data_IF_661286449886
#
_entry.id   IF_661286449886
#
_cell.length_a   1.000
_cell.length_b   1.000
_cell.length_c   1.000
_cell.angle_alpha   90.00
_cell.angle_beta   90.00
_cell.angle_gamma   90.00
#
_symmetry.space_group_name_H-M   'P 1'
#
loop_
_entity.id
_entity.type
_entity.pdbx_description
1 polymer ?
#
# COMPACT_ATOMS: atom_id res chain seq x y z
N UNK A 1 -6.05 61.16 46.23
CA UNK A 1 -5.62 60.22 45.22
C UNK A 1 -6.57 58.82 45.74
N UNK A 2 -7.69 58.39 45.49
CA UNK A 2 -7.88 56.88 45.77
C UNK A 2 -7.33 55.88 45.64
N UNK A 3 -7.23 54.96 46.34
CA UNK A 3 -6.55 53.46 45.84
C UNK A 3 -7.72 52.79 44.45
N UNK A 4 -8.40 52.92 43.86
CA UNK A 4 -9.45 52.74 42.83
C UNK A 4 -8.73 53.65 42.12
N UNK A 5 -8.15 54.91 42.10
CA UNK A 5 -6.93 55.48 40.16
C UNK A 5 -5.92 54.37 40.13
N UNK A 6 -5.29 54.15 41.73
CA UNK A 6 -4.07 53.28 41.68
C UNK A 6 -4.44 51.95 40.49
N UNK A 7 -5.30 51.32 41.14
CA UNK A 7 -6.12 49.95 40.01
C UNK A 7 -6.32 50.12 38.61
N UNK A 8 -6.72 51.10 38.63
CA UNK A 8 -6.93 51.40 37.75
C UNK A 8 -6.25 51.55 35.94
N UNK A 9 -5.14 52.36 36.57
CA UNK A 9 -3.51 52.38 36.35
C UNK A 9 -2.94 51.27 35.52
N UNK A 10 -2.81 50.91 36.80
CA UNK A 10 -2.18 49.23 36.45
C UNK A 10 -2.90 48.46 35.62
N UNK A 11 -4.45 48.88 35.10
CA UNK A 11 -4.92 47.78 34.12
C UNK A 11 -4.58 47.73 32.85
N UNK A 12 -4.14 49.37 32.64
CA UNK A 12 -3.78 50.11 31.15
C UNK A 12 -2.03 49.56 30.72
N UNK A 13 -1.67 49.34 31.66
CA UNK A 13 -0.16 48.79 31.15
C UNK A 13 0.10 46.93 30.89
N UNK A 14 -0.63 46.97 29.48
CA UNK A 14 -0.48 45.44 28.95
C UNK A 14 1.14 45.63 28.72
N UNK A 15 2.00 44.60 29.17
CA UNK A 15 3.13 44.22 28.30
C UNK A 15 3.00 43.62 27.17
N UNK A 16 3.44 44.52 26.01
CA UNK A 16 3.70 44.05 24.66
C UNK A 16 4.36 42.53 24.36
N UNK A 17 3.47 41.49 24.60
CA UNK A 17 4.04 40.18 24.39
C UNK A 17 4.09 40.79 22.96
N UNK A 18 5.49 40.48 22.76
CA UNK A 18 5.89 40.25 21.10
C UNK A 18 6.01 38.84 21.38
N UNK A 19 4.32 38.44 20.70
CA UNK A 19 4.13 37.00 20.28
C UNK A 19 5.50 37.04 19.34
N UNK A 20 6.01 35.77 19.44
CA UNK A 20 6.68 35.51 18.36
C UNK A 20 6.05 35.25 16.87
N UNK A 21 6.07 36.01 15.56
CA UNK A 21 5.81 35.78 14.78
C UNK A 21 5.75 34.33 14.60
N UNK A 22 5.05 34.00 14.56
CA UNK A 22 4.51 32.56 13.89
C UNK A 22 4.73 32.78 12.69
N UNK A 23 5.99 32.45 12.14
CA UNK A 23 6.19 32.77 10.29
C UNK A 23 5.32 31.23 9.85
N UNK A 24 4.10 31.96 9.28
CA UNK A 24 3.24 31.21 8.55
C UNK A 24 4.33 30.51 7.42
N UNK A 25 4.86 29.07 8.07
CA UNK A 25 5.61 27.61 7.64
C UNK A 25 4.49 27.99 6.20
N UNK A 26 5.26 27.98 5.37
CA UNK A 26 4.15 27.53 4.06
C UNK A 26 3.47 26.43 3.82
N UNK A 27 2.15 26.09 4.23
CA UNK A 27 1.57 24.81 3.95
C UNK A 27 2.01 23.82 3.47
N UNK A 28 2.69 22.95 3.20
CA UNK A 28 3.35 21.83 2.47
C UNK A 28 5.01 21.98 2.27
N UNK A 29 5.44 22.84 2.34
CA UNK A 29 7.33 23.13 2.43
C UNK A 29 7.85 22.03 3.57
N UNK A 30 7.08 22.00 4.78
CA UNK A 30 8.01 21.09 6.29
C UNK A 30 6.90 19.97 6.49
N UNK A 31 7.49 18.95 7.14
CA UNK A 31 6.75 17.73 7.56
C UNK A 31 7.31 17.63 9.14
N UNK A 32 6.37 17.19 10.14
CA UNK A 32 6.99 16.81 11.15
C UNK A 32 6.91 15.61 11.76
N UNK A 33 7.99 14.52 11.63
CA UNK A 33 8.14 13.00 12.00
C UNK A 33 7.20 12.78 13.11
N UNK A 34 6.29 12.15 13.08
CA UNK A 34 5.04 11.86 13.83
C UNK A 34 6.28 10.90 14.99
N UNK A 35 7.20 10.22 15.10
CA UNK A 35 7.77 9.45 16.12
C UNK A 35 9.10 10.32 16.60
N UNK A 36 9.71 10.72 15.70
CA UNK A 36 10.93 11.83 16.58
C UNK A 36 10.38 13.28 16.78
N UNK A 37 9.68 13.82 16.21
CA UNK A 37 9.05 15.31 16.08
C UNK A 37 10.27 16.18 15.32
N UNK A 38 10.72 15.48 14.75
CA UNK A 38 12.00 16.32 13.61
C UNK A 38 10.91 17.37 12.73
N UNK A 39 11.44 18.38 12.16
CA UNK A 39 10.81 18.90 11.57
C UNK A 39 11.98 19.12 10.02
N UNK A 40 11.34 17.83 9.02
CA UNK A 40 12.07 18.14 7.93
C UNK A 40 11.30 18.81 6.75
N UNK A 41 12.11 18.80 5.50
CA UNK A 41 11.96 19.65 4.46
C UNK A 41 11.16 18.64 3.57
N UNK A 42 10.05 18.55 2.97
CA UNK A 42 9.25 17.81 2.57
C UNK A 42 9.22 16.94 1.21
N UNK A 43 10.28 18.04 0.29
CA UNK A 43 10.99 17.51 -1.20
C UNK A 43 12.24 16.23 -0.27
N UNK A 44 13.22 16.52 0.43
CA UNK A 44 13.94 15.91 1.50
C UNK A 44 12.96 14.62 1.85
N UNK A 45 12.55 14.45 2.50
CA UNK A 45 11.36 12.98 2.97
C UNK A 45 11.13 12.66 1.00
N UNK A 46 10.03 13.23 0.60
CA UNK A 46 10.27 12.99 -0.43
C UNK A 46 11.05 11.91 -1.26
N UNK A 47 12.37 12.33 -1.90
CA UNK A 47 13.65 12.27 -2.12
C UNK A 47 13.89 11.03 -1.44
N UNK A 48 13.66 11.07 -0.13
CA UNK A 48 14.11 9.33 0.64
C UNK A 48 13.11 8.62 0.78
N UNK A 49 11.80 8.43 -0.51
CA UNK A 49 10.08 7.62 -0.33
C UNK A 49 9.64 7.88 0.98
N UNK A 50 9.63 8.94 1.82
CA UNK A 50 8.69 9.58 2.99
C UNK A 50 9.09 8.88 3.94
N UNK A 51 10.41 8.77 3.67
CA UNK A 51 11.25 7.92 5.22
C UNK A 51 11.69 9.16 5.83
N UNK A 52 12.15 9.03 7.47
CA UNK A 52 12.39 9.70 7.86
C UNK A 52 13.92 9.67 8.14
N UNK A 53 14.79 10.76 7.76
CA UNK A 53 16.13 10.95 7.79
C UNK A 53 16.60 10.48 9.43
N UNK A 54 15.73 10.63 10.13
CA UNK A 54 16.56 10.93 12.04
C UNK A 54 15.99 9.41 12.22
N UNK A 55 14.90 9.22 12.34
CA UNK A 55 14.60 7.66 12.90
C UNK A 55 13.93 6.77 12.05
N UNK A 56 14.18 6.86 10.54
CA UNK A 56 13.79 5.56 9.58
C UNK A 56 12.37 5.18 10.00
N UNK A 57 11.72 6.42 10.47
CA UNK A 57 9.86 6.21 10.64
C UNK A 57 9.28 6.39 8.84
N UNK A 58 8.42 5.56 8.83
CA UNK A 58 7.82 5.10 7.33
C UNK A 58 6.34 6.04 7.79
N UNK A 59 6.70 7.88 7.22
CA UNK A 59 5.48 8.30 7.01
C UNK A 59 4.67 7.96 6.17
N UNK A 60 3.40 8.11 6.43
CA UNK A 60 2.36 7.59 4.75
C UNK A 60 2.26 8.11 3.51
N UNK A 61 2.61 7.36 2.68
CA UNK A 61 2.84 7.48 1.47
C UNK A 61 1.14 7.62 0.74
N UNK A 62 0.80 8.07 -0.55
CA UNK A 62 -0.27 7.40 -0.74
C UNK A 62 0.14 6.98 -2.29
N UNK A 63 -1.40 6.34 -3.12
CA UNK A 63 -1.13 5.07 -4.30
C UNK A 63 -0.51 6.35 -5.30
N UNK A 64 -0.51 6.97 -5.88
CA UNK A 64 0.10 7.79 -6.51
C UNK A 64 1.79 7.80 -6.28
N UNK A 65 1.82 8.38 -5.23
CA UNK A 65 3.16 8.43 -5.09
C UNK A 65 3.85 7.16 -4.79
N UNK A 66 3.58 6.00 -4.51
CA UNK A 66 3.92 4.41 -4.56
C UNK A 66 3.78 4.22 -5.35
N UNK A 67 3.05 4.34 -6.84
CA UNK A 67 3.10 3.85 -8.27
C UNK A 67 4.28 4.49 -8.83
N UNK A 68 4.82 5.94 -8.49
CA UNK A 68 5.86 6.62 -8.92
C UNK A 68 7.16 5.71 -8.03
N UNK A 69 6.90 5.57 -6.98
CA UNK A 69 7.97 4.61 -6.59
C UNK A 69 8.80 3.47 -7.10
N UNK A 70 7.98 2.43 -7.33
CA UNK A 70 7.97 1.10 -7.78
C UNK A 70 7.99 1.16 -8.97
N UNK A 71 7.02 1.69 -10.07
CA UNK A 71 6.82 2.15 -11.67
C UNK A 71 7.92 2.70 -12.07
N UNK A 72 8.83 1.85 -13.10
CA UNK A 72 9.65 2.52 -14.13
C UNK A 72 8.83 3.66 -14.58
N UNK A 73 9.25 4.84 -14.96
CA UNK A 73 8.88 5.91 -15.78
C UNK A 73 8.54 6.03 -17.01
N UNK A 74 7.30 6.24 -17.25
CA UNK A 74 6.53 6.34 -18.42
C UNK A 74 5.97 4.62 -18.77
N UNK A 75 5.89 4.09 -17.99
CA UNK A 75 5.56 2.34 -17.87
C UNK A 75 4.43 2.33 -17.72
N UNK A 76 3.23 3.04 -16.41
CA UNK A 76 2.49 2.76 -16.13
C UNK A 76 1.58 2.80 -16.83
N UNK A 77 0.41 1.91 -17.22
CA UNK A 77 -0.72 1.32 -17.59
C UNK A 77 -2.29 1.73 -17.14
N UNK A 78 -2.45 2.19 -16.14
CA UNK A 78 -3.92 2.65 -15.36
C UNK A 78 -5.01 1.05 -15.88
N UNK A 79 -5.31 0.84 -15.07
CA UNK A 79 -6.87 0.15 -15.37
C UNK A 79 -7.92 0.58 -14.66
N UNK A 80 -9.35 0.19 -15.30
CA UNK A 80 -9.82 0.16 -14.69
C UNK A 80 -10.45 1.97 -13.85
N UNK A 81 -10.01 2.76 -14.54
CA UNK A 81 -10.12 3.85 -13.80
C UNK A 81 -11.53 4.91 -13.59
N UNK A 82 -12.65 4.37 -14.73
CA UNK A 82 -13.52 4.52 -14.46
C UNK A 82 -14.76 4.14 -13.80
N UNK A 83 -14.36 2.91 -12.92
CA UNK A 83 -14.98 2.45 -11.98
C UNK A 83 -15.58 3.10 -11.07
N UNK A 84 -16.81 2.92 -10.29
CA UNK A 84 -17.09 3.99 -9.34
C UNK A 84 -18.04 3.52 -8.90
N UNK A 85 -17.96 3.33 -7.51
CA UNK A 85 -18.72 2.94 -5.75
C UNK A 85 -20.42 3.35 -6.43
N UNK A 86 -21.39 2.71 -6.30
CA UNK A 86 -22.78 2.64 -6.15
C UNK A 86 -22.87 2.93 -4.59
N UNK A 87 -24.10 3.21 -4.66
CA UNK A 87 -25.01 2.80 -3.09
C UNK A 87 -26.41 2.09 -3.24
N UNK A 88 -26.15 0.81 -3.38
CA UNK A 88 -27.20 0.07 -3.68
C UNK A 88 -28.19 -0.44 -2.16
N UNK A 89 -27.64 0.06 -1.22
CA UNK A 89 -28.15 0.05 0.22
C UNK A 89 -28.61 1.49 0.84
N UNK A 90 -28.25 2.15 0.23
CA UNK A 90 -29.13 3.34 0.46
C UNK A 90 -28.80 3.93 1.85
N UNK A 91 -27.24 3.52 2.30
CA UNK A 91 -26.45 3.40 3.77
C UNK A 91 -26.13 4.81 3.90
N UNK A 92 -26.94 4.73 5.18
CA UNK A 92 -27.22 6.30 5.95
C UNK A 92 -26.79 5.98 7.53
N UNK A 93 -25.93 6.82 7.88
CA UNK A 93 -25.71 6.78 9.52
C UNK A 93 -25.60 8.13 10.34
N UNK A 94 -24.71 9.28 10.41
CA UNK A 94 -24.90 10.41 10.43
C UNK A 94 -24.98 11.31 9.42
N UNK A 95 -24.85 10.89 8.07
CA UNK A 95 -24.92 11.26 6.61
C UNK A 95 -24.70 9.88 5.96
N UNK A 96 -25.35 10.31 4.19
CA UNK A 96 -25.92 9.47 3.62
C UNK A 96 -24.73 8.95 2.77
N UNK A 97 -24.43 7.92 2.36
CA UNK A 97 -23.02 6.88 2.02
C UNK A 97 -22.65 7.39 1.05
N UNK A 98 -23.45 8.20 0.08
CA UNK A 98 -23.44 8.58 -1.52
C UNK A 98 -22.64 9.99 -1.09
N UNK A 99 -23.22 10.81 -0.29
CA UNK A 99 -22.50 12.12 0.04
C UNK A 99 -20.79 11.83 0.34
N UNK A 100 -20.50 10.89 1.63
CA UNK A 100 -19.60 10.75 1.55
C UNK A 100 -18.24 9.93 0.36
N UNK A 101 -19.26 9.44 -0.20
CA UNK A 101 -18.37 9.24 -1.62
C UNK A 101 -18.12 10.22 -2.66
N UNK A 102 -18.98 11.03 -2.60
CA UNK A 102 -18.76 12.14 -3.67
C UNK A 102 -17.47 13.22 -2.63
N UNK A 103 -17.73 13.42 -1.47
CA UNK A 103 -16.62 14.33 -0.72
C UNK A 103 -15.11 13.65 -0.63
N UNK A 104 -15.39 12.36 -0.65
CA UNK A 104 -13.72 11.91 -0.71
C UNK A 104 -13.43 11.90 -2.10
N UNK A 105 -14.45 11.73 -3.00
CA UNK A 105 -13.78 12.10 -4.52
C UNK A 105 -13.34 13.46 -4.72
N UNK A 106 -13.89 13.97 -4.40
CA UNK A 106 -13.59 15.52 -4.93
C UNK A 106 -12.39 16.03 -3.59
N UNK A 107 -12.00 15.67 -2.43
CA UNK A 107 -10.85 15.60 -1.95
C UNK A 107 -9.75 14.81 -2.41
N UNK A 108 -10.08 13.47 -2.80
CA UNK A 108 -8.92 12.51 -2.89
C UNK A 108 -8.52 12.53 -4.44
N UNK A 109 -8.99 12.94 -5.69
CA UNK A 109 -9.57 12.70 -7.23
C UNK A 109 -9.64 11.73 -6.91
N UNK A 110 -9.66 10.39 -6.32
CA UNK A 110 -9.45 9.10 -6.85
C UNK A 110 -11.12 8.60 -7.05
N UNK A 111 -11.39 7.17 -7.82
CA UNK A 111 -12.87 7.17 -8.01
C UNK A 111 -12.76 6.42 -6.98
N UNK A 112 -12.11 5.64 -6.09
CA UNK A 112 -12.13 4.19 -5.02
C UNK A 112 -10.65 4.35 -4.51
N UNK A 113 -10.74 3.45 -3.39
CA UNK A 113 -9.62 3.15 -2.37
C UNK A 113 -8.44 2.23 -2.89
N UNK A 114 -8.33 2.31 -4.32
CA UNK A 114 -7.59 1.57 -4.94
C UNK A 114 -6.96 1.83 -6.01
N UNK A 115 -5.99 2.05 -6.80
CA UNK A 115 -5.65 2.19 -8.01
C UNK A 115 -4.85 1.21 -8.80
N UNK A 116 -5.45 0.60 -9.69
CA UNK A 116 -4.35 -0.72 -10.27
C UNK A 116 -3.79 -0.47 -11.90
N UNK A 117 -3.14 -1.14 -12.13
CA UNK A 117 -2.23 -0.69 -13.56
C UNK A 117 -1.28 -2.10 -13.78
N UNK A 118 -0.72 -1.94 -15.29
CA UNK A 118 0.29 -2.86 -15.40
C UNK A 118 1.96 -1.93 -15.67
N UNK A 119 2.67 -2.27 -15.28
CA UNK A 119 3.71 -1.31 -15.51
C UNK A 119 5.40 -2.29 -15.28
N UNK A 120 6.66 -1.79 -15.45
CA UNK A 120 7.41 -2.69 -15.40
C UNK A 120 8.24 -1.94 -14.09
N UNK A 121 8.93 -3.14 -13.27
CA UNK A 121 9.49 -2.48 -12.28
C UNK A 121 10.32 -3.05 -12.24
N UNK A 122 11.57 -2.38 -12.21
CA UNK A 122 13.36 -2.35 -12.98
C UNK A 122 13.31 -3.58 -14.04
N UNK A 123 12.70 -2.62 -15.45
CA UNK A 123 12.65 -3.33 -16.33
C UNK A 123 11.06 -4.81 -16.71
N UNK A 124 11.33 -5.02 -15.35
CA UNK A 124 10.00 -6.59 -15.22
C UNK A 124 8.79 -6.33 -15.15
N UNK A 125 7.75 -6.68 -15.84
CA UNK A 125 6.32 -6.11 -15.83
C UNK A 125 5.85 -6.61 -15.39
N UNK A 126 5.11 -5.69 -14.28
CA UNK A 126 3.99 -6.71 -13.23
C UNK A 126 3.02 -5.81 -13.59
N UNK A 127 1.90 -6.61 -12.71
CA UNK A 127 0.54 -6.21 -12.32
C UNK A 127 0.66 -5.54 -11.11
N UNK A 128 0.18 -3.99 -10.84
CA UNK A 128 0.52 -3.63 -9.36
C UNK A 128 -0.56 -3.43 -9.03
N UNK A 129 -1.27 -3.37 -7.83
CA UNK A 129 -2.44 -2.74 -6.89
C UNK A 129 -1.96 -1.48 -5.67
N UNK A 130 -2.33 -0.79 -5.71
CA UNK A 130 -1.90 -0.42 -4.67
C UNK A 130 -3.05 0.29 -3.84
N UNK A 131 -3.60 0.58 -2.55
CA UNK A 131 -4.61 0.45 -2.24
C UNK A 131 -3.92 1.83 -1.43
N UNK A 132 -5.24 3.09 -1.43
CA UNK A 132 -5.25 4.34 -1.03
C UNK A 132 -5.71 4.49 0.11
N UNK A 133 -4.98 5.27 1.32
CA UNK A 133 -5.50 5.37 2.70
C UNK A 133 -6.51 6.30 3.11
N UNK A 134 -6.27 7.62 1.83
CA UNK A 134 -6.86 9.11 2.13
C UNK A 134 -8.63 8.11 1.52
N UNK A 135 -8.67 7.24 0.41
CA UNK A 135 -10.18 7.14 0.22
C UNK A 135 -11.17 6.20 1.24
N UNK A 136 -11.63 6.79 2.16
CA UNK A 136 -12.42 6.26 3.26
C UNK A 136 -11.49 4.93 4.35
N UNK A 137 -10.17 5.93 4.49
CA UNK A 137 -9.26 5.06 5.63
C UNK A 137 -8.83 3.44 4.42
N UNK A 138 -8.56 3.65 3.33
CA UNK A 138 -8.76 2.81 2.01
C UNK A 138 -9.46 1.55 2.49
N UNK A 139 -10.19 1.70 2.88
CA UNK A 139 -11.65 0.22 3.33
C UNK A 139 -11.83 -0.16 1.90
N UNK A 140 -11.86 -1.63 1.91
CA UNK A 140 -12.31 -2.62 0.77
C UNK A 140 -13.83 -2.41 0.53
N UNK A 141 -14.36 -2.00 -0.50
CA UNK A 141 -15.94 -1.95 -0.92
C UNK A 141 -16.08 -2.94 -2.41
N UNK A 142 -16.83 -2.91 -3.16
CA UNK A 142 -17.03 -3.62 -4.33
C UNK A 142 -16.24 -3.14 -5.44
N UNK A 143 -16.19 -1.82 -5.46
CA UNK A 143 -15.30 -1.71 -6.43
C UNK A 143 -13.68 -1.75 -5.88
N UNK A 144 -12.97 -1.21 -4.76
CA UNK A 144 -12.02 -1.76 -4.37
C UNK A 144 -11.86 -3.87 -4.70
N UNK A 145 -12.69 -4.48 -4.64
CA UNK A 145 -12.76 -5.68 -5.08
C UNK A 145 -13.00 -6.48 -6.52
N UNK A 146 -13.18 -5.41 -7.03
CA UNK A 146 -13.78 -5.50 -8.77
C UNK A 146 -12.18 -5.10 -9.03
N UNK A 147 -11.49 -4.03 -8.53
CA UNK A 147 -10.63 -3.30 -9.44
C UNK A 147 -9.11 -4.80 -9.38
N UNK A 148 -8.82 -4.90 -8.23
CA UNK A 148 -8.04 -5.86 -7.32
C UNK A 148 -8.24 -7.50 -8.31
N UNK A 149 -9.71 -7.97 -8.32
CA UNK A 149 -9.92 -8.94 -8.89
C UNK A 149 -9.62 -9.13 -10.36
N UNK A 150 -10.06 -7.68 -10.98
CA UNK A 150 -9.73 -7.87 -12.87
C UNK A 150 -8.37 -7.84 -12.93
N UNK A 151 -7.13 -7.00 -12.14
CA UNK A 151 -5.78 -6.84 -11.57
C UNK A 151 -5.09 -8.23 -11.68
N UNK A 152 -5.85 -8.97 -10.99
CA UNK A 152 -4.74 -10.80 -10.72
C UNK A 152 -5.49 -11.18 -12.00
N UNK A 153 -6.67 -11.21 -12.52
CA UNK A 153 -6.94 -12.06 -13.70
C UNK A 153 -6.23 -11.79 -15.12
N UNK A 154 -6.41 -10.13 -15.18
CA UNK A 154 -5.55 -9.49 -16.41
C UNK A 154 -3.85 -10.14 -16.02
N UNK A 155 -3.51 -9.81 -14.80
CA UNK A 155 -1.79 -10.52 -14.53
C UNK A 155 -1.83 -12.35 -14.66
N UNK A 156 -3.11 -12.93 -14.12
CA UNK A 156 -2.94 -14.15 -14.91
C UNK A 156 -3.00 -14.74 -16.43
N UNK A 157 -3.63 -13.87 -17.13
CA UNK A 157 -4.25 -13.84 -18.57
C UNK A 157 -2.68 -13.73 -19.52
N UNK A 158 -1.77 -12.80 -18.91
CA UNK A 158 -0.68 -11.71 -19.85
C UNK A 158 0.68 -12.93 -18.43
N UNK A 159 0.46 -13.78 -17.90
CA UNK A 159 1.62 -14.38 -17.33
C UNK A 159 1.97 -13.64 -16.35
N UNK A 160 2.07 -12.51 -15.38
CA UNK A 160 2.81 -11.58 -14.86
C UNK A 160 2.26 -11.71 -13.40
N UNK A 161 3.83 -11.56 -12.61
CA UNK A 161 3.56 -11.50 -11.21
C UNK A 161 2.27 -10.19 -10.50
N UNK A 162 1.96 -10.54 -9.37
CA UNK A 162 1.16 -9.41 -9.21
C UNK A 162 2.15 -9.43 -7.81
N UNK A 163 1.39 -7.81 -7.73
CA UNK A 163 1.99 -7.06 -6.90
C UNK A 163 0.54 -6.17 -5.94
N UNK A 164 0.49 -6.24 -4.26
CA UNK A 164 -0.77 -5.75 -3.94
C UNK A 164 0.06 -4.84 -2.57
N UNK A 165 0.07 -3.66 -3.02
CA UNK A 165 0.62 -2.98 -1.37
C UNK A 165 -0.79 -2.79 -0.86
N UNK A 166 -0.54 -2.90 0.25
CA UNK A 166 -2.21 -2.62 1.26
C UNK A 166 -2.15 -1.53 2.24
N UNK A 167 -2.98 -0.66 2.23
CA UNK A 167 -3.04 -0.08 3.22
C UNK A 167 -4.68 0.27 3.13
N UNK A 168 -5.27 -0.52 5.13
CA UNK A 168 -6.45 0.08 4.72
C UNK A 168 -6.80 -0.79 5.47
N UNK A 169 -7.91 -0.20 6.54
CA UNK A 169 -8.77 0.11 7.87
C UNK A 169 -9.62 -1.38 8.02
N UNK A 170 -9.73 -2.37 6.46
CA UNK A 170 -11.00 -3.32 6.41
C UNK A 170 -11.96 -3.23 5.19
N UNK A 171 -13.07 -4.07 5.45
CA UNK A 171 -14.01 -3.99 5.11
C UNK A 171 -15.05 -2.34 5.11
N UNK A 172 -15.41 -2.19 4.13
CA UNK A 172 -15.84 -0.93 4.05
C UNK A 172 -17.46 -1.15 4.47
N UNK A 173 -17.77 -0.74 5.74
CA UNK A 173 -19.25 -1.03 6.62
C UNK A 173 -20.32 -0.71 5.77
N UNK A 174 -20.24 0.75 5.34
CA UNK A 174 -21.50 1.16 4.30
C UNK A 174 -21.83 0.11 3.36
N UNK A 175 -21.28 -0.49 2.85
CA UNK A 175 -21.83 -1.45 1.65
C UNK A 175 -22.30 -2.80 2.17
N UNK A 176 -21.75 -3.04 3.42
CA UNK A 176 -22.22 -4.49 4.24
C UNK A 176 -21.75 -5.52 4.02
N UNK A 177 -22.88 -6.47 3.75
CA UNK A 177 -22.09 -7.88 2.89
C UNK A 177 -21.67 -7.67 1.36
N UNK A 178 -21.79 -6.94 0.78
CA UNK A 178 -21.01 -6.37 -0.66
C UNK A 178 -19.59 -6.41 -0.61
N UNK A 179 -18.92 -5.76 0.80
CA UNK A 179 -18.03 -5.58 1.17
C UNK A 179 -17.16 -6.92 1.48
N UNK A 180 -18.01 -7.81 2.28
CA UNK A 180 -16.94 -9.11 2.99
C UNK A 180 -17.46 -9.97 1.64
N UNK A 181 -18.25 -9.82 0.78
CA UNK A 181 -17.85 -10.76 -0.54
C UNK A 181 -16.98 -10.56 -1.27
N UNK A 182 -16.11 -9.29 -1.34
CA UNK A 182 -15.12 -8.88 -1.94
C UNK A 182 -13.96 -9.99 -1.16
N UNK A 183 -14.06 -10.05 -0.07
CA UNK A 183 -12.81 -11.53 0.17
C UNK A 183 -12.68 -12.52 -0.77
N UNK A 184 -13.67 -13.25 -0.75
CA UNK A 184 -13.86 -14.44 -1.39
C UNK A 184 -13.87 -14.24 -2.50
N UNK A 185 -14.46 -13.17 -3.49
CA UNK A 185 -14.17 -13.00 -5.01
C UNK A 185 -12.50 -12.44 -5.20
N UNK A 186 -11.94 -11.74 -4.48
CA UNK A 186 -10.31 -11.10 -4.40
C UNK A 186 -9.39 -13.11 -4.68
N UNK A 187 -10.09 -13.63 -3.23
CA UNK A 187 -9.28 -14.91 -3.07
C UNK A 187 -9.49 -16.11 -4.06
N UNK A 188 -10.34 -16.11 -4.76
CA UNK A 188 -10.38 -17.12 -5.53
C UNK A 188 -9.85 -16.66 -7.23
N UNK A 189 -9.72 -15.23 -7.23
CA UNK A 189 -8.63 -15.09 -8.13
C UNK A 189 -7.57 -15.09 -8.17
N UNK A 190 -7.03 -15.27 -7.06
CA UNK A 190 -5.79 -15.99 -6.38
C UNK A 190 -5.82 -16.86 -6.66
N UNK A 191 -6.21 -17.90 -6.10
CA UNK A 191 -6.50 -19.01 -6.53
C UNK A 191 -6.14 -19.53 -8.14
N UNK A 192 -6.50 -19.12 -9.17
CA UNK A 192 -6.77 -19.56 -10.15
C UNK A 192 -5.23 -18.69 -10.65
N UNK A 193 -4.81 -17.95 -10.14
CA UNK A 193 -3.33 -17.31 -10.28
C UNK A 193 -2.30 -18.34 -9.98
N UNK A 194 -2.68 -18.39 -8.92
CA UNK A 194 -1.89 -19.34 -7.76
C UNK A 194 -1.81 -21.30 -9.14
N UNK A 195 -3.09 -21.44 -9.56
CA UNK A 195 -2.90 -22.73 -10.18
C UNK A 195 -2.14 -22.64 -11.27
N UNK A 196 -1.78 -21.25 -12.23
CA UNK A 196 -1.19 -21.04 -13.35
C UNK A 196 0.33 -20.77 -12.83
N UNK A 197 1.09 -20.86 -11.39
CA UNK A 197 1.87 -20.88 -10.80
C UNK A 197 2.89 -19.90 -11.38
N UNK A 198 2.45 -18.25 -10.98
CA UNK A 198 2.34 -17.25 -11.17
C UNK A 198 2.44 -16.68 -9.48
N UNK A 199 3.22 -15.72 -9.70
CA UNK A 199 3.75 -15.38 -8.45
C UNK A 199 2.98 -14.21 -7.97
N UNK A 200 2.37 -13.71 -6.55
CA UNK A 200 1.64 -12.83 -5.69
C UNK A 200 2.68 -12.84 -4.65
N UNK A 201 3.09 -11.53 -4.78
CA UNK A 201 3.63 -10.82 -3.46
C UNK A 201 2.61 -9.58 -2.91
N UNK A 202 1.98 -9.42 -1.84
CA UNK A 202 1.22 -8.30 -0.87
C UNK A 202 2.61 -7.93 -0.24
N UNK A 203 2.16 -6.29 0.33
CA UNK A 203 3.38 -5.65 0.84
C UNK A 203 2.39 -4.96 1.68
N UNK A 204 2.61 -5.18 2.92
CA UNK A 204 1.77 -4.41 3.87
C UNK A 204 2.36 -3.41 4.81
N UNK A 205 1.61 -2.72 4.50
CA UNK A 205 1.85 -0.57 4.84
C UNK A 205 0.89 -0.99 6.11
N UNK A 206 1.37 0.56 6.32
CA UNK A 206 0.78 0.87 7.59
C UNK A 206 -0.45 1.56 7.43
N UNK A 207 -1.57 1.43 8.01
CA UNK A 207 -2.48 -0.01 8.66
C UNK A 207 -2.87 -0.41 7.44
N UNK A 208 -2.59 -2.04 7.77
CA UNK A 208 -3.67 -3.32 7.10
C UNK A 208 -3.95 -3.84 7.86
N UNK A 209 -5.38 -3.74 7.76
CA UNK A 209 -6.30 -4.61 9.04
C UNK A 209 -7.43 -5.10 8.70
N UNK A 210 -8.33 -5.81 9.19
CA UNK A 210 -9.60 -6.05 9.51
C UNK A 210 -9.48 -7.03 8.07
N UNK A 211 -11.01 -6.64 7.06
CA UNK A 211 -10.40 -7.86 5.64
C UNK A 211 -10.27 -8.47 4.71
N UNK A 212 -9.24 -7.00 4.70
CA UNK A 212 -7.73 -7.05 3.91
C UNK A 212 -7.13 -8.10 4.68
N UNK A 213 -6.53 -8.08 5.89
CA UNK A 213 -5.55 -9.22 6.15
C UNK A 213 -6.47 -10.13 6.55
N UNK A 214 -7.53 -10.36 6.67
CA UNK A 214 -8.12 -11.91 6.73
C UNK A 214 -8.83 -12.33 5.36
N UNK A 215 -7.87 -11.42 4.23
CA UNK A 215 -8.07 -12.35 3.27
C UNK A 215 -6.90 -12.15 2.25
N UNK A 216 -6.75 -11.73 0.91
CA UNK A 216 -5.63 -11.51 0.00
C UNK A 216 -4.79 -10.82 0.38
N UNK A 217 -4.46 -10.06 2.00
CA UNK A 217 -3.10 -9.95 2.20
C UNK A 217 -2.12 -10.93 3.10
N UNK A 218 -2.94 -11.80 3.67
CA UNK A 218 -2.40 -12.80 4.08
C UNK A 218 -1.75 -14.26 2.88
N UNK A 219 -2.47 -14.15 1.85
CA UNK A 219 -2.21 -15.00 0.39
C UNK A 219 -1.18 -15.28 -0.24
N UNK A 220 -0.46 -14.29 0.19
CA UNK A 220 1.11 -14.57 -0.86
C UNK A 220 1.83 -15.87 -0.61
N UNK A 221 2.15 -15.61 -1.77
CA UNK A 221 3.39 -16.74 -2.08
C UNK A 221 4.85 -16.59 -1.10
N UNK A 222 4.68 -14.61 -0.97
CA UNK A 222 5.91 -14.32 -0.22
C UNK A 222 4.95 -12.97 0.33
N UNK A 223 4.91 -12.91 1.68
CA UNK A 223 3.94 -11.92 2.38
C UNK A 223 5.41 -10.78 3.30
N UNK A 224 5.18 -9.65 2.25
CA UNK A 224 6.18 -8.50 2.84
C UNK A 224 5.79 -7.12 3.71
N UNK A 225 6.46 -6.65 4.39
CA UNK A 225 5.53 -5.85 5.23
C UNK A 225 6.74 -4.84 5.71
N UNK A 226 6.23 -3.04 5.68
CA UNK A 226 7.02 -2.59 5.63
C UNK A 226 7.43 -2.37 7.36
N UNK A 227 8.40 -1.75 7.95
CA UNK A 227 8.83 -1.64 9.07
C UNK A 227 7.90 -1.08 9.96
N UNK A 228 7.49 -1.46 11.07
CA UNK A 228 6.84 -1.00 12.45
C UNK A 228 5.48 -0.86 11.86
N UNK A 229 4.92 -0.98 10.58
CA UNK A 229 3.37 -1.41 9.64
C UNK A 229 2.56 -2.17 11.22
N UNK A 230 1.13 -1.55 11.53
CA UNK A 230 0.53 -2.27 12.18
C UNK A 230 -0.64 -2.61 11.33
N UNK A 231 -0.71 -4.20 11.53
CA UNK A 231 -1.14 -5.18 10.51
C UNK A 231 -1.79 -6.54 11.66
N UNK A 232 -2.97 -6.38 11.14
CA UNK A 232 -3.76 -7.45 12.28
C UNK A 232 -5.53 -7.18 11.50
N UNK A 233 -5.98 -8.05 12.32
CA UNK A 233 -8.21 -8.00 11.95
C UNK A 233 -8.54 -6.76 12.92
N UNK A 234 -8.53 -6.88 14.33
CA UNK A 234 -9.09 -5.45 15.02
C UNK A 234 -8.02 -4.94 15.15
N UNK A 235 -8.63 -3.52 15.32
CA UNK A 235 -7.55 -2.62 15.86
C UNK A 235 -7.22 -2.93 17.39
N UNK A 236 -6.06 -2.67 17.90
CA UNK A 236 -5.72 -2.78 19.65
C UNK A 236 -6.93 -2.55 20.92
N UNK A 237 -7.28 -1.07 19.92
CA UNK A 237 -8.04 -0.55 21.41
C UNK A 237 -9.18 -1.41 21.23
N UNK A 238 -9.55 -2.23 20.45
CA UNK A 238 -10.95 -2.85 20.60
C UNK A 238 -11.20 -4.20 20.87
N UNK A 239 -9.44 -4.66 21.01
CA UNK A 239 -9.19 -6.15 21.21
C UNK A 239 -9.03 -6.13 23.12
N UNK A 240 -8.48 -4.76 23.43
CA UNK A 240 -8.41 -4.64 25.07
C UNK A 240 -9.37 -4.43 25.89
N UNK A 241 -10.47 -3.64 24.87
CA UNK A 241 -11.75 -3.50 25.12
C UNK A 241 -12.77 -4.37 25.43
N UNK A 242 -12.58 -5.85 24.25
CA UNK A 242 -13.30 -6.58 24.18
C UNK A 242 -12.58 -7.70 25.50
N UNK A 243 -11.51 -7.95 25.79
CA UNK A 243 -10.71 -9.42 26.33
C UNK A 243 -10.35 -8.72 27.55
N UNK A 244 -10.70 -7.33 27.89
CA UNK A 244 -10.48 -6.33 28.91
C UNK A 244 -8.60 -7.08 29.74
N UNK A 245 -7.81 -7.03 28.56
CA UNK A 245 -6.33 -7.25 28.81
C UNK A 245 -5.74 -6.25 28.33
N UNK A 246 -4.55 -5.59 28.54
CA UNK A 246 -3.60 -5.18 28.48
C UNK A 246 -2.75 -6.02 27.10
N UNK A 247 -2.82 -5.48 25.84
CA UNK A 247 -1.67 -6.07 24.73
C UNK A 247 -0.12 -6.13 25.04
N UNK A 248 1.03 -6.67 24.65
CA UNK A 248 2.03 -6.22 24.49
C UNK A 248 2.26 -4.92 23.77
N UNK A 249 3.28 -4.38 23.74
CA UNK A 249 3.29 -3.16 23.09
C UNK A 249 3.77 -3.18 21.73
N UNK A 250 4.30 -4.28 21.18
CA UNK A 250 4.69 -4.32 20.07
C UNK A 250 4.04 -5.73 19.52
N UNK A 251 2.31 -5.70 19.91
CA UNK A 251 1.11 -6.70 19.49
C UNK A 251 0.67 -5.83 17.83
N UNK A 252 0.79 -6.94 17.17
CA UNK A 252 0.24 -6.35 15.66
C UNK A 252 1.32 -5.32 14.75
N UNK A 253 2.79 -5.17 15.55
CA UNK A 253 3.77 -5.03 14.19
C UNK A 253 3.92 -6.00 13.21
N UNK A 254 4.60 -5.59 11.85
CA UNK A 254 5.14 -5.99 11.24
C UNK A 254 6.12 -6.88 12.08
N UNK A 255 7.07 -6.28 12.78
CA UNK A 255 8.09 -6.74 13.81
C UNK A 255 7.49 -8.18 14.59
N UNK A 256 6.48 -8.27 15.31
CA UNK A 256 5.43 -9.33 16.26
C UNK A 256 5.59 -10.67 14.97
N UNK A 257 5.00 -9.91 13.89
CA UNK A 257 4.09 -10.64 12.94
C UNK A 257 5.46 -11.47 12.23
N UNK A 258 6.57 -11.00 11.97
CA UNK A 258 7.79 -11.87 11.55
C UNK A 258 7.97 -12.96 12.21
N UNK A 259 8.10 -12.72 13.79
CA UNK A 259 8.68 -13.56 14.80
C UNK A 259 7.37 -14.68 15.08
N UNK A 260 6.32 -14.57 14.61
CA UNK A 260 4.84 -15.18 14.58
C UNK A 260 5.07 -16.10 13.43
N UNK A 261 5.75 -15.94 12.11
CA UNK A 261 5.78 -16.66 11.26
C UNK A 261 4.63 -16.31 10.28
N UNK A 262 3.49 -15.16 10.55
CA UNK A 262 2.54 -14.39 9.68
C UNK A 262 3.54 -13.15 8.35
N UNK A 263 4.92 -13.23 8.66
CA UNK A 263 5.37 -12.19 7.42
C UNK A 263 6.68 -12.97 7.02
N UNK A 264 6.97 -12.65 5.78
CA UNK A 264 8.28 -13.77 5.65
C UNK A 264 9.86 -12.57 5.20
N UNK A 265 9.32 -11.38 4.85
CA UNK A 265 10.48 -10.04 5.29
C UNK A 265 9.41 -9.16 5.46
N UNK A 266 10.86 -7.97 6.57
CA UNK A 266 10.27 -6.38 6.64
C UNK A 266 10.98 -6.30 5.98
N UNK A 267 10.66 -5.27 5.24
CA UNK A 267 11.36 -4.64 3.85
C UNK A 267 11.27 -2.91 4.03
N UNK A 268 12.40 -1.95 4.28
CA UNK A 268 12.17 -0.73 4.34
C UNK A 268 11.84 -0.21 2.73
N UNK A 269 10.83 1.10 2.87
CA UNK A 269 10.54 1.51 1.81
C UNK A 269 11.55 1.90 0.92
N UNK A 270 12.41 2.55 1.16
CA UNK A 270 13.74 2.82 0.23
C UNK A 270 14.55 1.14 -0.89
N UNK A 271 14.24 0.00 0.04
CA UNK A 271 14.78 -1.15 -0.85
C UNK A 271 13.66 -1.53 -1.50
N UNK A 272 12.10 -1.62 -1.30
CA UNK A 272 11.16 -2.19 -2.00
C UNK A 272 11.38 -2.49 -3.02
N UNK A 273 11.56 -1.34 -4.12
CA UNK A 273 11.24 -1.72 -5.54
C UNK A 273 12.79 -2.74 -5.73
N UNK A 274 13.76 -2.55 -5.57
CA UNK A 274 14.51 -3.75 -5.76
C UNK A 274 14.52 -5.37 -5.26
N UNK A 275 14.20 -5.03 -3.67
CA UNK A 275 13.94 -6.40 -3.76
C UNK A 275 12.69 -7.10 -4.14
N UNK A 276 11.44 -6.35 -4.59
CA UNK A 276 10.47 -7.00 -5.25
C UNK A 276 11.30 -7.70 -6.50
N UNK A 277 11.82 -6.55 -7.30
CA UNK A 277 12.52 -6.87 -8.87
C UNK A 277 13.55 -8.36 -8.50
N UNK A 278 14.25 -8.68 -7.42
CA UNK A 278 15.03 -9.85 -7.37
C UNK A 278 13.94 -10.75 -7.04
N UNK A 279 13.34 -10.83 -6.09
CA UNK A 279 12.13 -11.82 -5.95
C UNK A 279 11.24 -11.89 -7.48
N UNK A 280 11.20 -10.99 -8.35
CA UNK A 280 10.31 -11.68 -9.58
C UNK A 280 11.59 -12.11 -10.19
N UNK A 281 12.67 -12.05 -9.82
CA UNK A 281 13.51 -12.40 -10.97
C UNK A 281 13.65 -13.82 -10.44
N UNK A 282 13.74 -14.42 -9.08
CA UNK A 282 13.89 -15.50 -8.62
C UNK A 282 13.03 -16.72 -9.24
N UNK A 283 11.67 -15.81 -9.14
CA UNK A 283 10.53 -16.72 -9.40
C UNK A 283 10.03 -16.94 -10.96
N UNK A 284 10.54 -16.83 -11.60
CA UNK A 284 10.39 -16.15 -13.05
C UNK A 284 10.52 -17.68 -13.54
N UNK A 285 10.39 -18.61 -14.63
CA UNK A 285 10.48 -20.08 -15.38
C UNK A 285 12.31 -19.65 -15.57
N UNK A 286 13.10 -20.24 -15.30
CA UNK A 286 14.30 -20.80 -16.05
C UNK A 286 14.05 -20.86 -16.85
N UNK A 287 14.65 -20.35 -18.22
CA UNK A 287 14.47 -20.18 -19.64
C UNK A 287 14.88 -21.79 -19.88
N UNK A 288 13.89 -22.42 -20.39
CA UNK A 288 13.97 -23.89 -20.99
C UNK A 288 15.14 -23.83 -22.05
N UNK A 289 15.88 -24.52 -21.49
CA UNK A 289 17.59 -25.01 -22.07
C UNK A 289 17.07 -25.31 -23.61
N UNK A 290 17.00 -24.69 -24.31
CA UNK A 290 16.66 -24.78 -26.16
C UNK A 290 16.92 -26.52 -25.84
N UNK A 291 16.02 -27.79 -26.64
CA UNK A 291 16.48 -28.89 -26.72
C UNK A 291 18.07 -28.80 -27.24
N UNK A 292 19.11 -29.33 -26.48
CA UNK A 292 20.39 -29.97 -27.61
C UNK A 292 20.62 -30.32 -29.17
N UNK A 293 18.93 -30.29 -29.46
CA UNK A 293 18.78 -30.89 -31.12
C UNK A 293 19.41 -30.36 -32.01
N UNK A 294 19.68 -29.01 -31.73
CA UNK A 294 20.85 -28.58 -32.67
C UNK A 294 22.39 -28.93 -32.69
N UNK A 295 22.31 -29.20 -31.61
CA UNK A 295 23.92 -29.91 -31.76
C UNK A 295 23.66 -31.31 -32.51
N UNK A 296 22.73 -31.98 -32.37
CA UNK A 296 23.01 -33.16 -33.12
C UNK A 296 23.29 -33.23 -34.34
N UNK A 297 21.91 -32.35 -35.18
CA UNK A 297 22.57 -31.80 -37.00
C UNK A 297 23.60 -31.07 -37.08
N UNK A 298 24.28 -30.24 -36.07
CA UNK A 298 25.55 -30.20 -36.49
C UNK A 298 26.81 -30.80 -36.24
N UNK A 299 26.49 -31.65 -35.57
CA UNK A 299 27.76 -32.94 -35.10
C UNK A 299 27.42 -33.95 -36.48
N UNK A 300 26.19 -34.63 -36.66
CA UNK A 300 26.01 -34.93 -38.16
C UNK A 300 26.46 -34.18 -38.99
N UNK A 301 26.25 -33.17 -39.56
CA UNK A 301 27.21 -32.38 -40.78
C UNK A 301 28.08 -32.00 -40.80
N UNK A 302 29.04 -31.89 -39.71
CA UNK A 302 30.51 -32.27 -39.98
C UNK A 302 31.26 -33.38 -39.72
N UNK A 303 30.38 -34.25 -39.11
CA UNK A 303 30.61 -35.64 -39.80
C UNK A 303 30.70 -36.45 -41.22
N UNK A 304 29.58 -35.50 -41.95
CA UNK A 304 29.49 -35.06 -43.19
C UNK A 304 30.40 -35.11 -44.11
N UNK A 305 31.10 -33.91 -43.63
CA UNK A 305 31.99 -33.08 -44.04
C UNK A 305 33.52 -33.73 -43.70
N UNK A 306 33.25 -34.28 -43.04
CA UNK A 306 34.77 -35.16 -42.64
C UNK A 306 35.00 -36.46 -43.33
N UNK A 307 33.84 -36.92 -43.72
CA UNK A 307 33.66 -38.47 -45.05
C UNK A 307 33.55 -38.58 -46.10
N UNK A 308 34.23 -37.14 -46.67
CA UNK A 308 34.41 -36.96 -48.11
C UNK A 308 35.87 -36.51 -48.18
N UNK A 309 36.81 -37.21 -48.51
CA UNK A 309 37.95 -36.85 -48.56
C UNK A 309 38.32 -35.59 -50.03
#
# INVERSE_FOLDING_TARGET
MSLFDWFANRRKSEPSSQQPQDREIADGLWTKCPACGVLAYTKDLQGNQMVCLECNHHLRVYSDERIRQLIDANTWMPLDEDLRPADPLKFRDRKPYSDRLRETQEKTQLSDGVQTGIGKLEGLPTALGVMDFRFMGGSMGSVVGEKLTRLIEQGTRQRLPVVIVCASGGARMQEGMLSLMQMAKISGALERHRQDRLLYIPVLSHPTLGGVTASFAMLGDLILAEPKATIGFAGRRVIEQTLREKLPDDFQTSEYLLQHGFVDAIVPRTQLKKTLAQLIRLHQPLPVATPLVHLEESVSELLKIARNP
#
